data_IF_258831744672
#
_entry.id   IF_258831744672
#
_cell.length_a   1.000
_cell.length_b   1.000
_cell.length_c   1.000
_cell.angle_alpha   90.00
_cell.angle_beta   90.00
_cell.angle_gamma   90.00
#
_symmetry.space_group_name_H-M   'P 1'
#
loop_
_entity.id
_entity.type
_entity.pdbx_description
1 polymer ?
#
# COMPACT_ATOMS: atom_id res chain seq x y z
N UNK A 1 18.33 -32.24 4.36
CA UNK A 1 18.89 -31.58 5.70
C UNK A 1 18.33 -30.31 5.70
N UNK A 2 17.87 -30.39 6.78
CA UNK A 2 16.92 -29.32 6.75
C UNK A 2 17.84 -27.86 7.85
N UNK A 3 17.81 -26.87 7.41
CA UNK A 3 18.89 -25.52 8.55
C UNK A 3 17.43 -24.59 8.78
N UNK A 4 16.40 -24.44 8.03
CA UNK A 4 15.59 -23.57 7.84
C UNK A 4 14.55 -23.71 9.06
N UNK A 5 14.62 -24.36 10.19
CA UNK A 5 13.42 -24.24 10.64
C UNK A 5 13.84 -23.12 12.03
N UNK A 6 14.94 -23.25 12.54
CA UNK A 6 16.08 -22.68 13.87
C UNK A 6 15.51 -21.50 13.93
N UNK A 7 15.85 -20.60 12.73
CA UNK A 7 15.42 -19.33 12.96
C UNK A 7 14.06 -18.62 13.16
N UNK A 8 13.11 -19.77 12.37
CA UNK A 8 11.69 -19.27 12.32
C UNK A 8 11.00 -19.49 13.97
N UNK A 9 11.55 -20.44 14.65
CA UNK A 9 11.35 -21.50 15.92
C UNK A 9 11.54 -19.98 16.58
N UNK A 10 12.92 -19.69 16.52
CA UNK A 10 13.14 -18.38 17.38
C UNK A 10 12.41 -17.30 17.13
N UNK A 11 11.67 -16.76 15.80
CA UNK A 11 11.41 -15.68 16.24
C UNK A 11 10.20 -15.79 16.46
N UNK A 12 9.43 -17.06 16.11
CA UNK A 12 8.16 -17.22 16.44
C UNK A 12 8.19 -17.27 18.53
N UNK A 13 9.30 -17.47 18.94
CA UNK A 13 9.21 -17.69 20.80
C UNK A 13 9.31 -16.02 20.80
N UNK A 14 9.87 -15.20 20.70
CA UNK A 14 10.58 -14.10 20.81
C UNK A 14 9.37 -13.30 20.67
N UNK A 15 8.51 -13.41 19.24
CA UNK A 15 7.14 -13.46 19.24
C UNK A 15 6.32 -12.92 20.41
N UNK A 16 6.07 -14.19 20.50
CA UNK A 16 5.21 -14.85 21.53
C UNK A 16 5.31 -14.36 22.97
N UNK A 17 6.73 -14.26 23.36
CA UNK A 17 7.14 -13.73 24.45
C UNK A 17 7.26 -12.24 24.85
N UNK A 18 6.80 -11.34 23.46
CA UNK A 18 6.97 -9.81 23.44
C UNK A 18 8.35 -9.44 23.28
N UNK A 19 9.72 -9.99 23.07
CA UNK A 19 11.03 -9.99 23.17
C UNK A 19 11.35 -8.83 22.05
N UNK A 20 10.53 -8.16 21.76
CA UNK A 20 10.86 -6.41 20.26
C UNK A 20 12.33 -6.48 20.74
N UNK A 21 12.84 -6.18 21.14
CA UNK A 21 14.45 -5.73 21.55
C UNK A 21 15.25 -6.96 20.93
N UNK A 22 15.39 -8.03 21.71
CA UNK A 22 15.86 -9.20 21.04
C UNK A 22 15.34 -10.00 19.81
N UNK A 23 14.24 -9.21 19.01
CA UNK A 23 13.84 -9.93 17.79
C UNK A 23 14.49 -9.03 16.97
N UNK A 24 14.69 -7.72 16.98
CA UNK A 24 15.19 -6.78 16.37
C UNK A 24 16.46 -6.87 16.19
N UNK A 25 17.53 -7.34 17.36
CA UNK A 25 19.11 -7.59 17.30
C UNK A 25 19.56 -8.43 16.09
N UNK A 26 18.11 -10.04 16.70
CA UNK A 26 18.31 -11.00 15.86
C UNK A 26 18.33 -10.95 14.28
N UNK A 27 17.02 -10.17 13.94
CA UNK A 27 16.78 -9.59 12.79
C UNK A 27 17.67 -9.40 11.96
N UNK A 28 18.53 -7.87 12.62
CA UNK A 28 19.66 -7.36 11.80
C UNK A 28 20.54 -8.21 11.79
N UNK A 29 21.18 -9.01 12.85
CA UNK A 29 22.35 -10.42 12.94
C UNK A 29 22.18 -10.77 11.46
N UNK A 30 20.95 -11.47 10.95
CA UNK A 30 21.17 -12.67 10.23
C UNK A 30 20.58 -11.54 8.53
N UNK A 31 20.50 -10.37 8.17
CA UNK A 31 20.46 -9.75 7.18
C UNK A 31 19.08 -10.02 6.91
N UNK A 32 18.49 -9.27 5.96
CA UNK A 32 17.16 -8.85 5.34
C UNK A 32 17.16 -9.75 4.64
N UNK A 33 17.86 -10.30 3.88
CA UNK A 33 18.01 -11.38 2.73
C UNK A 33 17.51 -12.84 3.31
N UNK A 34 18.09 -13.24 4.52
CA UNK A 34 17.85 -14.07 5.44
C UNK A 34 16.27 -14.18 6.13
N UNK A 35 15.94 -12.73 6.66
CA UNK A 35 14.79 -12.85 6.94
C UNK A 35 13.35 -13.01 6.06
N UNK A 36 13.96 -12.16 4.77
CA UNK A 36 12.71 -12.35 3.56
C UNK A 36 12.20 -13.89 3.24
N UNK A 37 13.91 -14.53 3.05
CA UNK A 37 13.49 -16.11 2.34
C UNK A 37 12.68 -17.13 3.83
N UNK A 38 12.93 -16.73 5.06
CA UNK A 38 11.92 -17.62 5.88
C UNK A 38 10.37 -16.71 5.82
N UNK A 39 9.96 -15.55 5.77
CA UNK A 39 9.14 -15.13 5.82
C UNK A 39 8.66 -15.28 4.49
N UNK A 40 9.18 -15.64 3.51
CA UNK A 40 8.00 -15.67 2.15
C UNK A 40 7.42 -16.91 2.03
N UNK A 41 8.06 -18.15 2.65
CA UNK A 41 7.69 -19.24 3.08
C UNK A 41 6.17 -19.75 3.86
N UNK A 42 6.02 -18.48 4.77
CA UNK A 42 5.12 -18.04 5.61
C UNK A 42 3.78 -16.98 4.84
N UNK A 43 4.06 -16.49 3.90
CA UNK A 43 3.38 -15.83 3.77
C UNK A 43 1.90 -15.97 3.31
N UNK A 44 1.68 -17.51 2.71
CA UNK A 44 0.20 -18.05 2.26
C UNK A 44 -0.04 -18.82 3.44
N UNK A 45 0.52 -18.88 4.33
CA UNK A 45 -0.51 -19.01 5.70
C UNK A 45 -1.06 -18.14 6.69
N UNK A 46 -2.07 -18.45 7.62
CA UNK A 46 -2.24 -17.42 8.42
C UNK A 46 -0.95 -16.32 9.75
N UNK A 47 -0.13 -17.46 10.08
CA UNK A 47 0.92 -17.38 11.10
C UNK A 47 1.83 -16.16 9.76
N UNK A 48 1.67 -16.31 8.61
CA UNK A 48 2.48 -14.99 8.11
C UNK A 48 2.47 -14.00 8.17
N UNK A 49 1.37 -13.79 8.83
CA UNK A 49 1.08 -12.28 8.24
C UNK A 49 1.43 -11.73 10.49
N UNK A 50 1.39 -12.42 11.43
CA UNK A 50 1.48 -12.59 12.74
C UNK A 50 3.20 -12.45 12.84
N UNK A 51 3.95 -12.74 11.84
CA UNK A 51 4.96 -13.10 11.83
C UNK A 51 5.86 -11.43 10.85
N UNK A 52 5.07 -11.61 9.95
CA UNK A 52 5.53 -9.69 9.78
C UNK A 52 5.05 -9.00 10.24
N UNK A 53 3.98 -9.04 11.42
CA UNK A 53 3.27 -7.67 11.73
C UNK A 53 4.51 -7.98 13.34
N UNK A 54 5.22 -8.80 14.14
CA UNK A 54 6.01 -9.02 14.69
C UNK A 54 7.11 -8.32 14.68
N UNK A 55 7.77 -8.76 13.06
CA UNK A 55 8.63 -8.28 12.68
C UNK A 55 9.09 -6.95 12.63
N UNK A 56 8.09 -6.46 11.69
CA UNK A 56 7.65 -5.09 11.74
C UNK A 56 7.94 -4.20 12.87
N UNK A 57 6.74 -4.87 14.08
CA UNK A 57 6.99 -4.23 15.32
C UNK A 57 8.10 -4.10 16.22
N UNK A 58 9.04 -4.64 15.51
CA UNK A 58 10.55 -5.00 16.31
C UNK A 58 11.22 -3.81 16.06
N UNK A 59 11.32 -4.07 14.65
CA UNK A 59 12.25 -2.65 13.93
C UNK A 59 11.83 -1.69 13.70
N UNK A 60 11.73 -0.84 14.56
CA UNK A 60 11.20 0.54 14.92
C UNK A 60 11.96 1.52 13.80
N UNK A 61 13.39 1.05 13.23
CA UNK A 61 13.85 1.82 12.42
C UNK A 61 14.55 2.98 12.97
N UNK A 62 15.17 2.91 14.31
CA UNK A 62 15.85 3.67 15.16
C UNK A 62 17.20 3.32 14.69
N UNK A 63 17.99 2.48 13.78
CA UNK A 63 19.23 2.51 13.02
C UNK A 63 19.32 2.22 11.77
N UNK A 64 19.90 2.80 10.81
CA UNK A 64 20.06 2.48 8.85
C UNK A 64 19.55 0.60 8.48
N UNK A 65 20.11 -0.34 9.92
CA UNK A 65 20.13 -1.31 9.32
C UNK A 65 18.87 -1.61 9.78
N UNK A 66 18.07 -1.29 10.92
CA UNK A 66 16.82 -1.77 11.55
C UNK A 66 15.74 -1.47 10.28
N UNK A 67 16.10 0.24 10.18
CA UNK A 67 14.76 1.17 8.62
C UNK A 67 14.94 -0.30 7.44
N UNK A 68 16.45 -0.35 6.67
CA UNK A 68 16.64 -0.96 5.85
C UNK A 68 16.12 -2.62 5.49
N UNK A 69 15.69 -3.23 6.99
CA UNK A 69 15.62 -4.58 7.31
C UNK A 69 13.64 -4.50 7.25
N UNK A 70 13.37 -3.65 7.75
CA UNK A 70 11.86 -3.44 7.89
C UNK A 70 11.26 -2.53 6.48
N UNK A 71 12.12 -1.97 5.97
CA UNK A 71 11.60 -1.04 4.32
C UNK A 71 11.71 -2.62 3.27
N UNK A 72 12.87 -3.24 3.40
CA UNK A 72 12.59 -4.85 2.92
C UNK A 72 11.10 -5.85 2.93
N UNK A 73 11.10 -5.97 4.67
CA UNK A 73 10.32 -6.71 4.80
C UNK A 73 8.54 -6.22 4.03
N UNK A 74 8.56 -4.64 4.26
CA UNK A 74 7.38 -4.41 3.75
C UNK A 74 7.35 -4.48 2.23
N UNK A 75 8.30 -4.44 1.56
CA UNK A 75 8.24 -4.09 0.24
C UNK A 75 8.20 -6.14 -0.05
N UNK A 76 8.53 -6.75 0.17
CA UNK A 76 7.97 -8.23 0.52
C UNK A 76 6.93 -8.81 0.42
N UNK A 77 6.29 -7.86 1.85
CA UNK A 77 4.55 -7.95 1.67
C UNK A 77 4.24 -7.27 0.71
N UNK A 78 4.32 -6.16 0.50
CA UNK A 78 3.63 -5.26 -0.61
C UNK A 78 3.51 -6.11 -1.95
N UNK A 79 4.79 -6.34 -2.46
CA UNK A 79 4.94 -7.37 -3.68
C UNK A 79 4.05 -8.47 -3.73
N UNK A 80 4.29 -9.55 -2.30
CA UNK A 80 3.55 -10.71 -2.24
C UNK A 80 1.81 -10.03 -2.71
N UNK A 81 1.44 -9.29 -1.42
CA UNK A 81 -0.45 -8.74 -2.01
C UNK A 81 -0.56 -8.93 -3.10
N UNK A 82 0.19 -7.71 -4.03
CA UNK A 82 0.18 -7.47 -5.26
C UNK A 82 0.12 -8.39 -6.11
N UNK A 83 1.14 -9.40 -6.09
CA UNK A 83 1.03 -10.50 -6.98
C UNK A 83 0.14 -11.33 -6.64
N UNK A 84 -0.49 -11.95 -5.62
CA UNK A 84 -1.65 -12.81 -5.10
C UNK A 84 -2.63 -12.29 -5.38
N UNK A 85 -3.11 -10.69 -5.60
CA UNK A 85 -4.31 -10.17 -5.55
C UNK A 85 -4.71 -10.21 -7.63
N UNK A 86 -3.56 -10.34 -8.40
CA UNK A 86 -3.84 -10.29 -9.59
C UNK A 86 -3.60 -11.97 -10.21
N UNK A 87 -3.80 -12.63 -8.92
CA UNK A 87 -4.10 -14.33 -9.79
C UNK A 87 -4.80 -15.19 -9.58
N UNK A 88 -5.98 -15.18 -10.65
CA UNK A 88 -7.09 -15.56 -10.61
C UNK A 88 -7.00 -17.25 -9.67
N UNK A 89 -7.59 -17.41 -8.99
CA UNK A 89 -7.92 -18.10 -7.50
C UNK A 89 -7.55 -19.77 -8.13
N UNK A 90 -6.21 -20.18 -8.52
CA UNK A 90 -6.21 -21.14 -9.15
C UNK A 90 -5.66 -22.25 -7.57
N UNK A 91 -5.54 -23.92 -8.00
CA UNK A 91 -5.52 -24.59 -7.07
C UNK A 91 -4.34 -24.53 -6.60
N UNK A 92 -3.88 -23.71 -5.06
CA UNK A 92 -2.78 -23.25 -4.78
C UNK A 92 -2.57 -22.00 -3.97
N UNK A 93 -3.29 -20.95 -4.26
CA UNK A 93 -3.93 -19.40 -4.60
C UNK A 93 -4.00 -19.27 -2.86
N UNK A 94 -3.31 -18.26 -2.48
CA UNK A 94 -3.67 -17.71 -1.33
C UNK A 94 -5.08 -17.26 -1.00
N UNK A 95 -5.06 -17.40 0.45
CA UNK A 95 -6.70 -17.08 0.84
C UNK A 95 -7.33 -15.94 0.89
N UNK A 96 -8.57 -15.21 0.65
CA UNK A 96 -8.70 -14.46 0.99
C UNK A 96 -8.34 -13.72 2.22
N UNK A 97 -8.82 -14.96 3.26
CA UNK A 97 -8.58 -14.43 4.66
C UNK A 97 -6.89 -13.60 5.17
N UNK A 98 -6.22 -14.28 4.19
CA UNK A 98 -4.68 -14.15 4.34
C UNK A 98 -4.12 -13.11 3.70
N UNK A 99 -4.42 -12.79 2.61
CA UNK A 99 -4.15 -11.50 1.99
C UNK A 99 -4.87 -10.20 2.68
N UNK A 100 -5.78 -10.37 3.43
CA UNK A 100 -6.87 -9.47 4.00
C UNK A 100 -5.51 -8.89 5.67
N UNK A 101 -5.45 -10.03 5.98
CA UNK A 101 -5.00 -10.17 7.67
C UNK A 101 -3.45 -9.72 6.77
N UNK A 102 -2.54 -9.40 5.85
CA UNK A 102 -1.44 -9.30 5.28
C UNK A 102 -1.37 -7.56 4.97
N UNK A 103 -2.93 -7.17 4.22
CA UNK A 103 -3.14 -5.84 3.89
C UNK A 103 -3.27 -5.18 5.39
N UNK A 104 -4.02 -5.84 6.25
CA UNK A 104 -4.10 -5.01 7.65
C UNK A 104 -2.67 -4.86 8.11
N UNK A 105 -2.08 -5.71 8.18
CA UNK A 105 -0.51 -5.36 8.81
C UNK A 105 0.18 -4.03 8.05
N UNK A 106 0.27 -4.02 6.55
CA UNK A 106 0.82 -2.95 5.84
C UNK A 106 -0.21 -1.92 5.97
N UNK A 107 -1.50 -2.06 6.51
CA UNK A 107 -2.19 -0.60 6.73
C UNK A 107 -1.46 0.04 7.89
N UNK A 108 -1.20 -1.04 9.11
CA UNK A 108 -1.01 -0.41 10.35
C UNK A 108 0.78 -0.20 10.30
N UNK A 109 1.27 -0.40 9.17
CA UNK A 109 2.83 -0.19 9.89
C UNK A 109 2.91 1.33 9.59
N UNK A 110 2.21 1.71 7.76
CA UNK A 110 2.17 3.21 7.03
C UNK A 110 2.79 4.68 8.18
N UNK A 111 1.96 4.18 9.38
CA UNK A 111 1.87 5.64 10.20
C UNK A 111 3.46 5.60 11.12
N UNK A 112 3.85 4.56 10.57
CA UNK A 112 5.32 4.41 11.67
C UNK A 112 6.64 4.76 10.40
N UNK A 113 6.13 4.51 9.68
CA UNK A 113 7.31 4.42 8.58
C UNK A 113 7.96 6.17 8.44
N UNK A 114 9.46 6.70 8.19
CA UNK A 114 9.67 7.72 8.16
C UNK A 114 9.15 7.99 5.87
N UNK A 115 8.90 9.34 5.84
CA UNK A 115 8.61 9.83 4.82
C UNK A 115 9.05 9.18 3.86
N UNK A 116 10.52 9.44 3.81
CA UNK A 116 11.42 9.21 2.40
C UNK A 116 11.21 7.80 2.31
N UNK A 117 10.83 6.93 3.14
CA UNK A 117 10.70 5.04 2.94
C UNK A 117 8.96 4.84 2.43
N UNK A 118 8.42 5.93 2.43
CA UNK A 118 6.95 5.95 1.95
C UNK A 118 6.49 6.03 0.33
N UNK A 119 7.50 7.13 -0.10
CA UNK A 119 7.43 7.98 -1.27
C UNK A 119 7.53 6.87 -2.59
N UNK A 120 8.72 5.91 -2.23
CA UNK A 120 8.90 4.58 -3.78
C UNK A 120 7.43 4.00 -3.70
N UNK A 121 6.85 3.56 -2.62
CA UNK A 121 4.94 3.27 -3.20
C UNK A 121 4.33 3.84 -3.25
N UNK A 122 4.18 4.97 -3.39
CA UNK A 122 3.26 6.19 -4.15
C UNK A 122 3.46 5.92 -5.36
N UNK A 123 5.25 5.86 -5.63
CA UNK A 123 5.65 5.98 -7.50
C UNK A 123 5.51 4.69 -8.14
N UNK A 124 5.56 3.86 -7.35
CA UNK A 124 5.36 2.37 -7.93
C UNK A 124 3.71 2.30 -8.72
N UNK A 125 2.51 3.04 -7.65
CA UNK A 125 1.00 2.92 -7.99
C UNK A 125 1.00 4.05 -9.35
N UNK A 126 1.73 5.35 -9.36
CA UNK A 126 1.94 6.26 -10.53
C UNK A 126 2.74 5.34 -11.76
N UNK A 127 3.31 4.64 -11.81
CA UNK A 127 4.28 4.05 -12.25
C UNK A 127 3.47 2.95 -13.09
N UNK A 128 2.49 2.21 -12.66
CA UNK A 128 1.75 1.02 -12.75
C UNK A 128 0.38 1.96 -13.73
N UNK A 129 -0.30 2.97 -13.12
CA UNK A 129 -1.27 3.93 -13.81
C UNK A 129 -0.84 4.51 -15.13
N UNK A 130 0.22 4.76 -15.31
CA UNK A 130 1.04 5.34 -15.93
C UNK A 130 1.08 4.64 -17.54
N UNK A 131 1.73 3.22 -17.19
CA UNK A 131 1.91 1.99 -17.69
C UNK A 131 0.38 1.53 -18.40
N UNK A 132 -0.71 1.77 -17.91
CA UNK A 132 -1.84 1.01 -17.80
C UNK A 132 -2.65 -0.24 -17.65
N UNK A 133 -1.66 -0.62 -16.76
CA UNK A 133 -1.87 -1.59 -15.97
C UNK A 133 -2.91 -1.50 -14.78
N UNK A 134 -3.74 -2.54 -14.63
CA UNK A 134 -5.13 -2.12 -14.08
C UNK A 134 -5.21 -2.14 -12.09
N UNK A 135 -5.13 -1.52 -11.98
CA UNK A 135 -5.31 -1.34 -10.30
C UNK A 135 -6.41 -2.42 -10.00
N UNK A 136 -5.95 -3.49 -9.48
CA UNK A 136 -7.11 -4.51 -8.90
C UNK A 136 -6.43 -5.51 -7.32
N UNK A 137 -7.41 -5.09 -6.95
CA UNK A 137 -7.40 -5.95 -5.48
C UNK A 137 -6.42 -5.25 -4.42
N UNK A 138 -6.67 -6.22 -3.63
CA UNK A 138 -6.04 -5.90 -2.00
C UNK A 138 -5.29 -5.01 -1.57
N UNK A 139 -4.53 -4.92 -2.70
CA UNK A 139 -3.27 -4.04 -2.04
C UNK A 139 -3.45 -2.17 -2.34
N UNK A 140 -4.19 -2.43 -3.33
CA UNK A 140 -5.39 -1.04 -3.88
C UNK A 140 -5.79 0.02 -2.39
N UNK A 141 -5.93 -0.87 -2.14
CA UNK A 141 -6.57 -0.78 -0.27
C UNK A 141 -5.66 0.08 0.39
N UNK A 142 -4.23 0.46 -0.10
CA UNK A 142 -3.11 0.46 0.71
C UNK A 142 -3.05 2.49 0.47
N UNK A 143 -3.58 2.55 -0.63
CA UNK A 143 -3.10 4.19 -1.47
C UNK A 143 -4.02 5.43 -0.59
N UNK A 144 -5.13 5.08 -0.22
CA UNK A 144 -5.50 6.41 0.22
C UNK A 144 -5.22 6.14 1.70
N UNK A 145 -4.99 5.28 2.72
CA UNK A 145 -4.07 5.31 3.80
C UNK A 145 -2.66 6.06 3.46
N UNK A 146 -1.86 5.38 2.60
CA UNK A 146 -0.89 6.03 2.26
C UNK A 146 -0.62 7.34 2.52
N UNK A 147 -2.00 7.88 1.17
CA UNK A 147 -1.48 9.75 0.57
C UNK A 147 -2.28 10.20 1.46
N UNK A 148 -3.03 10.01 2.40
CA UNK A 148 -3.39 10.69 3.87
C UNK A 148 -2.71 10.45 4.87
N UNK A 149 -1.58 9.53 5.53
CA UNK A 149 -0.38 9.45 6.29
C UNK A 149 0.54 10.34 5.56
N UNK A 150 1.22 10.25 3.96
CA UNK A 150 1.89 11.36 3.70
C UNK A 150 1.63 13.11 3.71
N UNK A 151 -0.33 13.30 3.43
CA UNK A 151 -0.69 14.72 3.57
C UNK A 151 -0.60 15.22 4.82
N UNK A 152 -0.45 14.08 6.14
CA UNK A 152 -0.21 15.02 7.23
C UNK A 152 1.11 15.32 8.03
N UNK A 153 2.53 15.69 6.75
CA UNK A 153 3.55 15.57 7.32
C UNK A 153 4.20 16.66 6.63
N UNK A 154 5.22 16.88 7.17
CA UNK A 154 5.82 18.63 6.49
C UNK A 154 6.75 18.49 5.75
N UNK A 155 7.45 17.15 5.87
CA UNK A 155 9.13 17.31 5.87
C UNK A 155 8.85 15.52 4.72
N UNK A 156 8.26 16.03 3.30
CA UNK A 156 8.43 15.18 1.96
C UNK A 156 9.51 16.34 0.69
N UNK A 157 10.14 15.35 0.78
CA UNK A 157 11.18 16.02 -0.44
C UNK A 157 11.32 14.86 -1.34
N UNK A 158 10.83 15.84 -2.87
CA UNK A 158 10.95 14.97 -4.44
C UNK A 158 12.27 15.54 -4.65
N UNK A 159 13.34 14.44 -4.76
CA UNK A 159 14.79 14.99 -4.99
C UNK A 159 15.31 16.08 -4.06
N UNK A 160 15.42 17.21 -4.78
CA UNK A 160 15.88 18.41 -4.09
C UNK A 160 15.01 19.49 -3.39
N UNK A 161 13.65 19.13 -3.80
CA UNK A 161 12.76 20.52 -3.37
C UNK A 161 11.78 19.93 -2.24
N UNK A 162 11.86 20.60 -1.00
CA UNK A 162 11.12 20.12 -0.23
C UNK A 162 9.33 20.30 -0.51
N UNK A 163 8.72 20.01 0.23
CA UNK A 163 7.61 20.54 0.01
C UNK A 163 6.62 20.32 0.92
N UNK A 164 4.64 20.51 1.85
CA UNK A 164 4.04 19.83 2.27
C UNK A 164 3.47 18.53 1.95
N UNK A 165 2.99 17.56 2.77
CA UNK A 165 2.19 16.58 2.43
C UNK A 165 1.38 16.48 1.54
N UNK A 166 0.50 18.04 2.20
CA UNK A 166 -0.45 18.41 1.39
C UNK A 166 -0.52 18.21 -0.27
N UNK A 167 0.73 18.97 -0.61
CA UNK A 167 1.35 19.92 -1.78
C UNK A 167 1.48 18.25 -2.51
N UNK A 168 2.20 17.12 -1.59
CA UNK A 168 2.44 16.11 -2.64
C UNK A 168 1.61 15.35 -3.00
N UNK A 169 0.53 15.08 -2.15
CA UNK A 169 -0.46 14.70 -2.62
C UNK A 169 -1.34 15.01 -3.72
N UNK A 170 -1.67 16.55 -3.63
CA UNK A 170 -2.57 17.22 -4.47
C UNK A 170 -1.70 17.10 -6.08
N UNK A 171 -0.34 17.03 -6.21
CA UNK A 171 0.84 16.98 -7.45
C UNK A 171 0.81 14.79 -7.26
N UNK A 172 0.55 14.28 -6.41
CA UNK A 172 0.30 12.54 -6.91
C UNK A 172 -1.12 12.81 -8.07
N UNK A 173 -2.13 13.74 -7.29
CA UNK A 173 -3.52 13.53 -7.63
C UNK A 173 -3.44 14.01 -9.15
N UNK A 174 -2.85 15.02 -9.57
CA UNK A 174 -2.26 15.44 -10.65
C UNK A 174 -2.06 14.91 -11.84
N UNK A 175 -0.58 14.18 -10.94
CA UNK A 175 -0.20 12.91 -12.03
C UNK A 175 -0.76 11.83 -12.32
N UNK A 176 -1.86 11.34 -11.39
CA UNK A 176 -2.67 10.93 -11.81
C UNK A 176 -3.86 11.45 -12.96
N UNK A 177 -4.14 12.39 -12.81
CA UNK A 177 -5.24 12.75 -13.96
C UNK A 177 -4.80 13.16 -15.33
N UNK A 178 -3.41 13.51 -15.48
CA UNK A 178 -2.13 13.50 -16.17
C UNK A 178 -2.39 11.99 -17.26
N UNK A 179 -2.31 10.95 -16.65
CA UNK A 179 -2.33 9.55 -16.83
C UNK A 179 -3.30 9.02 -17.78
N UNK A 180 -3.71 8.17 -18.63
CA UNK A 180 -4.59 7.49 -19.72
C UNK A 180 -5.72 6.10 -18.16
N UNK A 181 -6.83 6.50 -17.97
CA UNK A 181 -7.72 5.77 -17.42
C UNK A 181 -8.29 4.74 -17.97
N UNK A 182 -7.95 3.84 -18.25
CA UNK A 182 -9.06 2.42 -18.18
C UNK A 182 -10.04 2.38 -17.17
N UNK A 183 -11.35 1.66 -17.97
CA UNK A 183 -12.49 1.82 -17.26
C UNK A 183 -12.36 1.49 -15.94
N UNK A 184 -11.98 0.17 -15.84
CA UNK A 184 -11.45 -0.51 -14.34
C UNK A 184 -10.82 0.10 -13.62
N UNK A 185 -9.81 0.71 -13.93
CA UNK A 185 -8.73 1.55 -12.95
C UNK A 185 -9.82 2.53 -12.78
N UNK A 186 -10.29 3.50 -13.81
CA UNK A 186 -11.14 4.76 -13.27
C UNK A 186 -11.92 4.59 -11.86
N UNK A 187 -12.87 2.98 -12.15
CA UNK A 187 -13.27 2.89 -10.93
C UNK A 187 -12.82 2.49 -9.74
N UNK A 188 -11.66 1.96 -9.97
CA UNK A 188 -10.78 1.48 -8.60
C UNK A 188 -10.30 3.01 -8.23
N UNK A 189 -9.86 3.92 -8.52
CA UNK A 189 -9.38 4.82 -8.27
C UNK A 189 -10.01 5.89 -7.74
N UNK A 190 -11.41 6.02 -8.36
CA UNK A 190 -12.50 6.29 -7.69
C UNK A 190 -13.07 6.25 -6.55
N UNK A 191 -13.03 5.06 -5.90
CA UNK A 191 -12.77 4.02 -4.54
C UNK A 191 -11.84 4.66 -4.01
N UNK A 192 -10.64 4.98 -4.95
CA UNK A 192 -9.17 5.06 -3.29
C UNK A 192 -9.73 6.57 -3.65
N UNK A 193 -10.01 7.22 -4.33
CA UNK A 193 -10.16 9.02 -3.56
C UNK A 193 -11.06 9.59 -3.04
N UNK A 194 -12.40 9.03 -2.80
CA UNK A 194 -13.30 8.71 -2.07
C UNK A 194 -12.64 8.23 -0.70
N UNK A 195 -12.09 7.75 0.06
CA UNK A 195 -11.65 7.64 1.11
C UNK A 195 -10.66 8.88 1.51
N UNK A 196 -10.58 9.97 0.79
CA UNK A 196 -9.22 10.97 0.76
C UNK A 196 -9.26 12.31 1.44
N UNK A 197 -10.74 12.22 2.25
CA UNK A 197 -11.33 14.07 2.47
C UNK A 197 -10.86 15.25 1.42
N UNK A 198 -11.23 14.89 0.21
CA UNK A 198 -10.24 15.13 -0.87
C UNK A 198 -11.10 17.14 -0.80
N UNK A 199 -10.10 18.18 -1.09
CA UNK A 199 -10.08 19.42 -1.40
C UNK A 199 -11.41 19.64 -2.80
N UNK A 200 -11.95 21.08 -3.00
CA UNK A 200 -13.16 21.44 -3.98
C UNK A 200 -11.95 21.44 -5.01
N UNK A 201 -10.51 21.95 -4.94
CA UNK A 201 -9.91 21.68 -5.86
C UNK A 201 -9.42 20.47 -6.77
N UNK A 202 -8.79 19.37 -5.53
CA UNK A 202 -8.48 17.77 -5.80
C UNK A 202 -10.21 17.28 -6.54
N UNK A 203 -11.38 17.22 -6.12
CA UNK A 203 -12.62 17.07 -6.46
C UNK A 203 -12.75 17.76 -7.90
N UNK A 204 -12.83 18.87 -8.11
CA UNK A 204 -12.76 19.31 -9.44
C UNK A 204 -11.57 18.61 -10.47
N UNK A 205 -10.21 18.23 -10.31
CA UNK A 205 -9.48 17.99 -11.44
C UNK A 205 -9.83 16.64 -11.47
N UNK A 206 -10.34 15.58 -10.58
CA UNK A 206 -10.62 14.31 -10.49
C UNK A 206 -12.41 14.38 -11.76
N UNK A 207 -13.11 15.11 -11.26
CA UNK A 207 -14.47 15.39 -12.08
C UNK A 207 -14.02 15.62 -13.43
N UNK A 208 -13.37 16.71 -13.95
CA UNK A 208 -12.92 17.07 -15.29
C UNK A 208 -12.22 15.61 -15.88
N UNK A 209 -11.47 14.85 -15.58
CA UNK A 209 -10.54 13.40 -15.53
C UNK A 209 -11.88 12.73 -15.99
N UNK A 210 -12.64 12.42 -14.88
CA UNK A 210 -14.38 11.36 -15.20
C UNK A 210 -14.83 11.82 -16.62
N UNK A 211 -15.02 13.18 -17.04
CA UNK A 211 -15.57 13.87 -17.86
C UNK A 211 -15.03 13.33 -19.19
N UNK A 212 -13.44 14.03 -19.05
CA UNK A 212 -12.94 12.66 -20.06
C UNK A 212 -12.74 11.40 -20.70
N UNK A 213 -12.55 10.42 -19.26
CA UNK A 213 -12.69 8.83 -19.89
C UNK A 213 -14.20 8.58 -20.22
N UNK A 214 -15.10 9.25 -19.90
CA UNK A 214 -16.42 8.87 -20.25
C UNK A 214 -16.86 9.27 -21.70
N UNK A 215 -16.41 9.60 -22.51
CA UNK A 215 -16.31 10.02 -23.92
C UNK A 215 -15.83 8.82 -24.76
N UNK A 216 -14.49 8.05 -24.21
CA UNK A 216 -13.79 7.28 -24.74
C UNK A 216 -14.55 5.85 -24.01
N UNK A 217 -15.39 5.15 -23.06
CA UNK A 217 -14.80 4.07 -22.18
C UNK A 217 -16.35 3.38 -23.07
N UNK A 218 -16.59 2.34 -22.93
CA UNK A 218 -17.71 1.64 -23.71
C UNK A 218 -18.55 1.72 -22.77
N UNK A 219 -20.29 1.92 -23.37
CA UNK A 219 -21.20 2.17 -23.28
C UNK A 219 -21.71 1.31 -21.29
N UNK A 220 -21.12 0.00 -21.17
CA UNK A 220 -21.66 -0.60 -20.04
C UNK A 220 -20.76 -0.15 -18.82
N UNK A 221 -19.69 0.78 -19.46
CA UNK A 221 -18.62 0.96 -18.04
C UNK A 221 -19.22 2.63 -17.52
N UNK A 222 -20.00 3.16 -18.27
CA UNK A 222 -20.72 4.29 -17.94
C UNK A 222 -21.27 4.34 -16.27
N UNK A 223 -22.46 3.38 -16.01
CA UNK A 223 -23.02 3.38 -14.59
C UNK A 223 -22.34 3.29 -13.58
N UNK A 224 -21.13 1.88 -13.46
CA UNK A 224 -19.84 2.02 -12.63
C UNK A 224 -19.54 3.10 -12.01
N UNK A 225 -19.01 3.89 -13.41
CA UNK A 225 -17.77 5.23 -13.38
C UNK A 225 -18.96 6.18 -12.64
N UNK A 226 -20.03 6.78 -13.14
CA UNK A 226 -21.14 7.72 -12.84
C UNK A 226 -21.56 7.40 -11.59
N UNK A 227 -21.65 6.05 -10.74
CA UNK A 227 -21.90 5.97 -9.69
C UNK A 227 -21.28 6.06 -8.65
N UNK A 228 -19.69 5.88 -9.07
CA UNK A 228 -18.47 5.92 -8.38
C UNK A 228 -18.43 7.70 -7.76
N UNK A 229 -18.57 8.11 -9.28
CA UNK A 229 -17.80 9.99 -8.99
C UNK A 229 -19.14 10.65 -8.42
N UNK A 230 -20.36 10.27 -8.43
CA UNK A 230 -21.79 10.33 -7.40
C UNK A 230 -21.35 10.47 -6.03
N UNK A 231 -20.78 9.39 -5.29
CA UNK A 231 -20.17 8.91 -3.86
C UNK A 231 -19.30 9.56 -3.88
N UNK A 232 -17.85 10.51 -4.60
CA UNK A 232 -16.83 10.85 -4.39
C UNK A 232 -17.07 12.25 -4.09
N UNK A 233 -18.29 12.95 -5.01
CA UNK A 233 -18.34 13.88 -4.61
C UNK A 233 -19.59 14.53 -3.48
N UNK A 234 -19.98 13.49 -3.37
CA UNK A 234 -20.72 13.55 -1.62
C UNK A 234 -20.03 13.49 -0.45
N UNK A 235 -18.92 13.29 -0.55
CA UNK A 235 -17.90 13.40 0.31
C UNK A 235 -17.27 14.68 0.54
N UNK A 236 -17.62 15.96 -0.23
CA UNK A 236 -17.13 16.96 -0.40
C UNK A 236 -18.53 17.98 -0.25
N UNK A 237 -19.25 17.56 -0.55
CA UNK A 237 -20.75 18.44 -0.72
C UNK A 237 -21.23 18.74 0.68
N UNK A 238 -21.41 19.71 1.07
CA UNK A 238 -22.10 20.15 2.53
C UNK A 238 -24.09 19.40 2.62
N UNK A 239 -23.74 18.60 3.51
CA UNK A 239 -25.22 17.95 3.74
C UNK A 239 -25.30 16.54 3.40
N UNK A 240 -24.38 15.87 3.08
CA UNK A 240 -24.79 14.60 2.82
C UNK A 240 -24.19 13.59 3.83
N UNK A 241 -24.19 14.15 5.23
CA UNK A 241 -24.20 12.93 6.50
C UNK A 241 -25.31 13.56 7.36
#
# INVERSE_FOLDING_TARGET
>A
MAPSNKLLDKIKELIKNNELKVLEEVAISKGESKIIEVLSKLLRIPEGATVADGLLSALQGNTRESLTCRVKIFECLFEFVHVESGGGGGVGGVTELVLGALVGVLLRQLDRFPTHALLPFVEQYLELVKIGEPLQGRWVDLLPKLLCTLSERNDVYEGARQMSGEAYRYQVLKNLCDYDWPAETTTTLLLVVKEMNLEKQELSDIVHKVERVLRDVEYQSVPPIIYQLVLVAQTVLPGAA
#
